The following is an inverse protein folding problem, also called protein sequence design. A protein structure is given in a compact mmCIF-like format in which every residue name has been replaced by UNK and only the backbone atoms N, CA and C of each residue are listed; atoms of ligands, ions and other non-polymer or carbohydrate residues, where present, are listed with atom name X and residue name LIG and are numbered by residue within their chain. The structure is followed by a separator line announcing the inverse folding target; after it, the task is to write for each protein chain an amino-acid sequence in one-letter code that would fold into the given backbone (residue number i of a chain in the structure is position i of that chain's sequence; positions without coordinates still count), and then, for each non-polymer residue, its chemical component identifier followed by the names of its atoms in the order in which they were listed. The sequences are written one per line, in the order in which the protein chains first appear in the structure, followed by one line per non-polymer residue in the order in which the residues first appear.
data_IF_778808139414
#
_entry.id   IF_778808139414
#
_cell.length_a   1.000
_cell.length_b   1.000
_cell.length_c   1.000
_cell.angle_alpha   90.00
_cell.angle_beta   90.00
_cell.angle_gamma   90.00
#
_symmetry.space_group_name_H-M   'P 1'
#
loop_
_entity.id
_entity.type
_entity.pdbx_description
1 polymer ?
#
# COMPACT_ATOMS: atom_id res chain seq x y z
N UNK A 1 4.29 75.43 14.55
CA UNK A 1 3.38 75.42 13.96
C UNK A 1 2.60 73.94 13.54
N UNK A 2 1.54 73.54 12.27
CA UNK A 2 1.09 72.29 12.56
C UNK A 2 2.02 71.48 12.19
N UNK A 3 1.87 70.60 12.24
CA UNK A 3 0.84 69.25 12.02
C UNK A 3 0.98 69.57 10.13
N UNK A 4 0.62 67.56 9.80
CA UNK A 4 0.41 66.35 10.59
C UNK A 4 1.39 65.59 10.34
N UNK A 5 2.08 64.12 10.13
CA UNK A 5 1.36 63.29 9.51
C UNK A 5 2.14 62.02 9.14
N UNK A 6 2.12 60.97 9.50
CA UNK A 6 0.79 59.59 9.96
C UNK A 6 1.42 58.73 10.40
N UNK A 7 0.39 57.71 10.36
CA UNK A 7 0.66 56.19 10.34
C UNK A 7 0.40 55.17 9.57
N UNK A 8 0.34 53.28 9.89
CA UNK A 8 0.11 52.89 11.27
C UNK A 8 1.24 52.31 11.21
N UNK A 9 1.59 51.32 12.56
CA UNK A 9 2.30 50.39 12.73
C UNK A 9 1.92 48.79 12.17
N UNK A 10 3.06 48.02 12.00
CA UNK A 10 2.98 46.61 11.82
C UNK A 10 2.25 45.51 12.89
N UNK A 11 1.26 45.05 12.77
CA UNK A 11 0.50 44.41 13.67
C UNK A 11 0.67 43.02 14.29
N UNK A 12 1.52 42.90 15.22
CA UNK A 12 1.96 41.42 15.79
C UNK A 12 0.44 40.88 16.64
N UNK A 13 -0.64 40.50 15.93
CA UNK A 13 -1.59 39.89 16.57
C UNK A 13 -1.96 38.48 17.18
N UNK A 14 -1.26 38.85 18.36
CA UNK A 14 -1.14 37.53 19.09
C UNK A 14 -1.60 37.64 20.72
N UNK A 15 -3.00 36.95 19.98
CA UNK A 15 -3.97 36.56 21.06
C UNK A 15 -5.01 35.71 20.93
N UNK A 16 -5.20 34.67 21.33
CA UNK A 16 -5.63 34.11 23.20
C UNK A 16 -5.57 32.77 23.49
N UNK A 17 -4.91 32.18 24.22
CA UNK A 17 -4.85 32.26 25.31
C UNK A 17 -3.43 31.92 26.08
N UNK A 18 -3.21 31.86 27.15
CA UNK A 18 -1.95 31.47 27.83
C UNK A 18 -2.02 29.78 28.79
N UNK A 19 -0.96 29.54 29.09
CA UNK A 19 -0.72 28.74 29.95
C UNK A 19 -0.76 27.42 29.97
N UNK A 20 0.65 26.50 29.12
CA UNK A 20 0.92 25.11 30.64
C UNK A 20 1.94 25.13 30.84
N UNK A 21 2.27 25.03 31.67
CA UNK A 21 3.38 24.87 32.95
C UNK A 21 3.80 23.44 33.00
N UNK A 22 5.55 23.15 32.64
CA UNK A 22 5.79 21.89 32.68
C UNK A 22 5.98 21.28 34.18
N UNK A 23 5.07 21.02 35.13
CA UNK A 23 4.91 20.34 36.50
C UNK A 23 5.07 19.27 36.04
N UNK A 24 5.99 18.85 36.49
CA UNK A 24 6.87 17.17 36.60
C UNK A 24 6.19 16.95 37.44
N UNK A 25 4.88 15.94 37.67
CA UNK A 25 4.50 15.13 38.26
C UNK A 25 5.46 13.72 38.47
N UNK A 26 5.42 13.41 39.76
CA UNK A 26 6.19 12.03 39.89
C UNK A 26 5.31 11.23 40.58
N UNK A 27 4.42 10.52 40.18
CA UNK A 27 3.40 10.08 40.72
C UNK A 27 4.47 8.60 41.30
N UNK A 28 4.27 8.92 42.95
CA UNK A 28 4.46 7.35 43.52
C UNK A 28 3.53 6.06 43.41
N UNK A 29 3.70 5.30 42.60
CA UNK A 29 3.09 3.75 42.46
C UNK A 29 3.82 3.03 43.53
N UNK A 30 3.32 2.54 44.28
CA UNK A 30 3.63 1.12 45.28
C UNK A 30 3.55 -0.21 44.18
N UNK A 31 4.61 -0.17 44.08
CA UNK A 31 5.46 -1.79 43.34
C UNK A 31 5.35 -1.38 41.61
N UNK A 32 6.32 -1.39 40.54
CA UNK A 32 6.32 -1.40 39.41
C UNK A 32 6.64 -0.39 38.72
N UNK A 33 7.91 0.24 38.17
CA UNK A 33 8.35 0.85 37.35
C UNK A 33 8.18 0.96 35.88
N UNK A 34 7.33 0.96 35.05
CA UNK A 34 6.71 0.27 33.66
C UNK A 34 6.68 2.03 32.69
N UNK A 35 7.87 2.46 32.39
CA UNK A 35 7.46 4.27 31.89
C UNK A 35 7.19 3.89 30.47
N UNK A 36 5.70 3.99 29.80
CA UNK A 36 5.29 4.23 28.76
C UNK A 36 4.96 5.69 28.40
N UNK A 37 5.96 6.60 27.80
CA UNK A 37 5.69 7.80 27.10
C UNK A 37 4.70 7.98 25.96
N UNK A 38 3.38 8.11 26.52
CA UNK A 38 2.44 8.24 25.66
C UNK A 38 2.00 10.01 25.88
N UNK A 39 2.31 10.57 24.29
CA UNK A 39 2.19 12.27 24.47
C UNK A 39 0.78 12.58 24.60
N UNK A 40 0.18 12.64 25.75
CA UNK A 40 -1.55 13.23 25.92
C UNK A 40 -1.54 15.31 25.89
N UNK A 41 -1.96 15.48 24.67
CA UNK A 41 -2.01 17.11 24.65
C UNK A 41 -3.92 17.18 25.25
N UNK A 42 -3.55 18.07 26.26
CA UNK A 42 -5.05 18.15 27.05
C UNK A 42 -5.58 19.80 26.52
N UNK A 43 -6.39 19.18 25.75
CA UNK A 43 -7.18 21.18 25.77
C UNK A 43 -8.46 21.70 26.74
N UNK A 44 -8.00 22.64 27.05
CA UNK A 44 -8.70 23.21 28.38
C UNK A 44 -10.32 23.27 28.22
N UNK A 45 -10.89 22.39 27.20
CA UNK A 45 -12.57 22.59 27.11
C UNK A 45 -12.53 21.11 27.06
N UNK A 46 -13.53 20.79 28.18
CA UNK A 46 -14.31 19.08 28.08
C UNK A 46 -14.88 18.39 26.91
N UNK A 47 -14.35 17.99 25.93
CA UNK A 47 -14.83 17.14 25.02
C UNK A 47 -13.60 16.69 24.04
N UNK A 48 -13.00 15.08 24.29
CA UNK A 48 -12.43 14.46 23.82
C UNK A 48 -12.84 14.09 22.69
N UNK A 49 -12.13 15.51 21.55
CA UNK A 49 -12.09 15.75 20.09
C UNK A 49 -11.12 14.73 19.90
N UNK A 50 -11.61 13.31 19.42
CA UNK A 50 -11.03 12.21 18.76
C UNK A 50 -11.09 12.71 16.85
N UNK A 51 -10.45 13.87 16.64
CA UNK A 51 -10.58 14.05 14.79
C UNK A 51 -8.80 13.76 14.81
N UNK A 52 -8.81 12.43 14.91
CA UNK A 52 -7.73 11.49 14.15
C UNK A 52 -8.25 11.71 12.35
N UNK A 53 -7.65 12.86 11.82
CA UNK A 53 -7.94 13.03 10.85
C UNK A 53 -7.24 11.49 9.29
N UNK A 54 -7.82 10.58 9.31
CA UNK A 54 -7.25 9.26 8.89
C UNK A 54 -6.79 9.99 7.72
N UNK A 55 -4.97 9.47 7.38
CA UNK A 55 -4.93 9.91 6.06
C UNK A 55 -5.16 9.06 4.85
N UNK A 56 -5.87 9.93 3.90
CA UNK A 56 -6.78 9.17 3.13
C UNK A 56 -5.60 8.30 2.04
N UNK A 57 -5.82 6.95 1.88
CA UNK A 57 -5.46 6.41 1.44
C UNK A 57 -5.47 6.13 0.54
N UNK A 58 -4.26 6.40 -0.48
CA UNK A 58 -4.17 6.44 -1.88
C UNK A 58 -4.78 5.63 -3.19
N UNK A 59 -5.60 5.56 -3.76
CA UNK A 59 -6.30 3.91 -4.28
C UNK A 59 -5.21 3.09 -5.09
N UNK A 60 -5.27 1.90 -4.77
CA UNK A 60 -5.04 0.76 -5.39
C UNK A 60 -5.58 0.58 -6.51
N UNK A 61 -5.06 0.09 -7.85
CA UNK A 61 -5.24 -1.00 -9.02
C UNK A 61 -4.62 -2.55 -8.82
N UNK A 62 -5.16 -3.17 -8.88
CA UNK A 62 -4.59 -4.90 -8.67
C UNK A 62 -5.42 -5.13 -10.26
N UNK A 63 -4.11 -5.61 -10.94
CA UNK A 63 -4.49 -5.89 -12.24
C UNK A 63 -3.68 -7.29 -12.90
N UNK A 64 -5.02 -8.51 -12.47
CA UNK A 64 -4.49 -10.11 -12.51
C UNK A 64 -4.38 -10.13 -13.99
N UNK A 65 -3.32 -10.11 -14.55
CA UNK A 65 -2.87 -10.41 -15.67
C UNK A 65 -3.07 -11.97 -15.63
N UNK A 66 -4.12 -12.54 -16.37
CA UNK A 66 -4.11 -14.07 -16.13
C UNK A 66 -3.95 -15.17 -17.15
N UNK A 67 -3.24 -16.15 -17.64
CA UNK A 67 -2.75 -16.78 -18.72
C UNK A 67 -4.07 -17.52 -19.62
N UNK A 68 -4.33 -17.84 -19.95
CA UNK A 68 -5.83 -18.33 -20.66
C UNK A 68 -6.45 -19.78 -20.48
N UNK A 69 -5.08 -20.77 -20.11
CA UNK A 69 -5.58 -21.77 -19.79
C UNK A 69 -5.63 -22.05 -18.20
N UNK A 70 -5.69 -20.56 -17.22
CA UNK A 70 -5.94 -20.47 -15.69
C UNK A 70 -7.15 -19.78 -15.67
N UNK A 71 -7.61 -19.37 -16.77
CA UNK A 71 -8.68 -17.79 -16.35
C UNK A 71 -9.88 -18.76 -16.23
N UNK A 72 -10.55 -20.17 -16.34
CA UNK A 72 -11.39 -21.16 -15.87
C UNK A 72 -11.28 -21.78 -15.18
N UNK A 73 -9.91 -21.98 -14.54
CA UNK A 73 -9.64 -23.26 -13.55
C UNK A 73 -10.33 -22.91 -12.02
N UNK A 74 -11.27 -23.79 -11.74
CA UNK A 74 -12.01 -23.89 -10.50
C UNK A 74 -10.40 -24.03 -9.26
N UNK A 75 -9.21 -24.06 -9.69
CA UNK A 75 -8.13 -24.18 -8.78
C UNK A 75 -7.31 -22.80 -8.64
N UNK A 76 -7.83 -22.10 -9.62
CA UNK A 76 -7.28 -20.45 -9.66
C UNK A 76 -7.69 -19.77 -8.70
N UNK A 77 -6.66 -19.24 -7.84
CA UNK A 77 -6.92 -18.33 -6.63
C UNK A 77 -7.37 -16.97 -7.03
N UNK A 78 -6.46 -16.34 -7.77
CA UNK A 78 -6.87 -15.32 -8.44
C UNK A 78 -8.25 -14.84 -8.94
N UNK A 79 -9.16 -15.78 -8.85
CA UNK A 79 -10.35 -15.49 -9.16
C UNK A 79 -11.26 -15.18 -7.55
N UNK A 80 -10.18 -15.29 -6.67
CA UNK A 80 -10.80 -15.21 -5.41
C UNK A 80 -10.81 -13.65 -4.46
N UNK A 81 -9.90 -12.50 -5.23
CA UNK A 81 -9.46 -12.03 -5.31
C UNK A 81 -10.52 -10.38 -4.84
N UNK A 82 -11.08 -10.49 -6.37
CA UNK A 82 -11.76 -9.60 -6.60
C UNK A 82 -13.12 -9.42 -5.74
N UNK A 83 -14.07 -10.58 -5.27
CA UNK A 83 -14.97 -10.59 -4.12
C UNK A 83 -14.36 -10.78 -2.58
N UNK A 84 -13.49 -10.98 -1.94
CA UNK A 84 -13.13 -10.75 -0.97
C UNK A 84 -13.04 -9.08 -1.00
N UNK A 85 -12.18 -8.29 -1.86
CA UNK A 85 -12.06 -6.91 -1.89
C UNK A 85 -13.20 -5.87 -2.50
N UNK A 86 -14.55 -6.78 -2.53
CA UNK A 86 -15.83 -6.32 -2.58
C UNK A 86 -16.21 -4.60 -1.82
N UNK A 87 -15.84 -5.44 -0.56
CA UNK A 87 -15.95 -3.83 0.78
C UNK A 87 -14.72 -3.00 0.77
N UNK A 88 -13.97 -2.80 -0.43
CA UNK A 88 -12.83 -2.00 0.05
C UNK A 88 -12.86 -0.80 -1.17
N UNK A 89 -13.60 -0.06 -1.71
CA UNK A 89 -13.24 1.08 -2.51
C UNK A 89 -12.93 1.42 -2.89
N UNK A 90 -11.44 1.43 -1.84
CA UNK A 90 -10.01 2.29 -2.42
C UNK A 90 -8.99 1.12 -3.05
N UNK A 91 -9.75 -0.39 -3.33
CA UNK A 91 -8.82 -1.04 -3.96
C UNK A 91 -9.95 -1.57 -5.20
N UNK A 92 -9.27 -1.22 -6.87
CA UNK A 92 -9.76 -1.82 -7.89
C UNK A 92 -9.24 -2.95 -8.13
N UNK A 93 -9.92 -4.04 -8.60
CA UNK A 93 -9.38 -5.47 -8.79
C UNK A 93 -9.72 -5.65 -10.04
N UNK A 94 -9.27 -5.80 -11.24
CA UNK A 94 -9.31 -6.15 -13.12
C UNK A 94 -8.73 -7.46 -13.06
N UNK A 95 -9.37 -8.42 -13.81
CA UNK A 95 -8.85 -10.11 -14.40
C UNK A 95 -8.73 -9.72 -15.51
N UNK A 96 -7.25 -9.66 -16.49
CA UNK A 96 -7.29 -9.70 -18.17
C UNK A 96 -6.36 -10.81 -18.34
N UNK A 97 -7.05 -11.20 -19.38
CA UNK A 97 -6.37 -12.08 -20.36
C UNK A 97 -5.30 -11.88 -21.10
N UNK A 98 -3.96 -12.24 -20.10
CA UNK A 98 -2.64 -12.30 -20.88
C UNK A 98 -2.89 -12.75 -22.56
N UNK A 99 -2.26 -11.40 -23.34
CA UNK A 99 -1.81 -12.22 -25.00
C UNK A 99 -0.89 -11.36 -24.95
N UNK A 100 -0.01 -11.95 -26.04
CA UNK A 100 1.53 -11.64 -25.80
C UNK A 100 1.73 -10.32 -27.30
N UNK A 101 0.45 -10.96 -27.89
CA UNK A 101 1.07 -10.31 -29.45
C UNK A 101 -0.10 -8.78 -29.27
N UNK A 102 -1.59 -8.90 -28.83
CA UNK A 102 -2.26 -8.04 -28.78
C UNK A 102 -2.64 -7.47 -27.04
N UNK A 103 -1.36 -7.03 -26.08
CA UNK A 103 -1.98 -6.53 -25.17
C UNK A 103 -3.04 -5.31 -24.36
N UNK A 104 -3.83 -5.08 -23.52
CA UNK A 104 -4.63 -4.17 -22.75
C UNK A 104 -4.26 -3.33 -23.26
N UNK A 105 -4.52 -1.75 -23.81
CA UNK A 105 -4.12 -0.88 -23.86
C UNK A 105 -3.71 0.09 -22.51
N UNK A 106 -4.38 -0.71 -21.25
CA UNK A 106 -4.03 0.06 -19.75
C UNK A 106 -2.53 -0.50 -19.01
N UNK A 107 -2.19 -1.48 -20.27
CA UNK A 107 -0.93 -1.90 -19.65
C UNK A 107 0.25 -1.50 -20.39
N UNK A 108 0.02 -0.47 -21.62
CA UNK A 108 0.26 0.28 -22.46
C UNK A 108 0.78 1.75 -21.37
N UNK A 109 -0.25 2.68 -21.41
CA UNK A 109 -0.90 3.43 -20.69
C UNK A 109 0.37 3.74 -19.41
N UNK A 110 1.26 4.07 -19.25
CA UNK A 110 1.93 4.23 -18.12
C UNK A 110 3.01 5.75 -18.38
N UNK A 111 2.46 5.97 -17.03
CA UNK A 111 3.27 7.98 -17.00
C UNK A 111 3.58 8.35 -15.88
N UNK A 112 4.67 9.47 -15.50
CA UNK A 112 5.40 9.32 -14.28
C UNK A 112 4.14 9.60 -13.21
N UNK A 113 2.92 10.40 -13.62
CA UNK A 113 1.93 10.55 -12.56
C UNK A 113 0.74 9.25 -12.43
N UNK A 114 0.86 8.33 -12.86
CA UNK A 114 0.36 7.38 -12.89
C UNK A 114 1.61 5.45 -13.11
N UNK A 115 2.17 5.77 -11.97
CA UNK A 115 3.05 4.28 -12.26
C UNK A 115 2.49 2.90 -12.18
N UNK A 116 3.25 2.01 -13.41
CA UNK A 116 2.53 0.97 -13.20
C UNK A 116 3.67 -0.44 -12.77
N UNK A 117 3.52 -1.29 -11.79
CA UNK A 117 4.86 -1.71 -11.40
C UNK A 117 4.61 -3.48 -11.60
N UNK A 118 5.42 -4.17 -11.81
CA UNK A 118 5.64 -5.44 -12.06
C UNK A 118 5.51 -6.13 -10.87
N UNK A 119 4.87 -7.05 -10.04
CA UNK A 119 4.81 -8.07 -9.28
C UNK A 119 5.39 -9.64 -10.03
N UNK A 120 6.89 -9.24 -9.72
CA UNK A 120 7.67 -10.73 -10.84
C UNK A 120 8.97 -10.29 -10.31
N UNK A 121 9.31 -11.53 -9.63
CA UNK A 121 11.06 -11.00 -8.86
C UNK A 121 11.88 -11.76 -10.35
N UNK A 122 12.86 -10.06 -10.39
CA UNK A 122 13.86 -10.14 -11.27
C UNK A 122 15.04 -9.74 -10.52
N UNK A 123 16.45 -9.79 -11.01
CA UNK A 123 17.24 -9.31 -10.28
C UNK A 123 17.38 -8.09 -9.93
N UNK A 124 17.19 -6.89 -10.58
CA UNK A 124 16.85 -5.70 -10.26
C UNK A 124 15.47 -5.11 -9.67
N UNK A 125 15.05 -6.29 -9.07
CA UNK A 125 13.49 -5.78 -8.66
C UNK A 125 13.60 -5.75 -6.84
N UNK A 126 12.95 -4.30 -6.97
CA UNK A 126 12.85 -3.26 -5.63
C UNK A 126 11.99 -4.74 -4.50
N UNK A 127 13.23 -4.75 -3.26
CA UNK A 127 12.17 -5.54 -2.12
C UNK A 127 11.09 -5.40 -1.97
N UNK A 128 10.23 -5.86 -1.40
CA UNK A 128 8.87 -5.55 -0.67
C UNK A 128 8.73 -5.99 0.14
N UNK A 129 8.88 -5.84 1.55
CA UNK A 129 9.04 -6.79 2.54
C UNK A 129 7.77 -6.55 3.35
N UNK A 130 7.03 -7.82 3.09
CA UNK A 130 5.28 -7.75 3.78
C UNK A 130 5.58 -7.80 5.65
N UNK A 131 6.46 -8.29 5.78
CA UNK A 131 6.67 -8.13 7.38
C UNK A 131 7.07 -6.77 7.99
N UNK A 132 7.23 -5.57 7.20
CA UNK A 132 7.47 -4.05 7.61
C UNK A 132 6.92 -3.40 6.47
N UNK A 133 5.67 -3.10 7.33
CA UNK A 133 4.75 -1.96 6.99
C UNK A 133 5.48 -0.57 6.56
N UNK A 134 5.39 -0.06 5.41
CA UNK A 134 5.97 1.50 5.25
C UNK A 134 7.73 0.86 4.60
N UNK A 135 7.10 0.75 3.12
CA UNK A 135 8.36 0.76 2.12
C UNK A 135 8.14 1.25 0.85
N UNK A 136 6.60 1.30 0.35
CA UNK A 136 6.67 1.62 -0.68
C UNK A 136 6.14 3.18 -1.08
N UNK A 137 7.13 4.01 -0.14
CA UNK A 137 6.91 5.39 -0.60
C UNK A 137 8.15 6.09 -0.55
N UNK A 138 8.22 7.18 -1.00
CA UNK A 138 9.41 7.96 -1.73
C UNK A 138 10.79 7.74 -1.69
N UNK A 139 10.71 7.04 -3.20
CA UNK A 139 12.35 7.10 -3.71
C UNK A 139 12.19 7.88 -4.91
N UNK A 140 12.43 8.90 -5.20
CA UNK A 140 13.57 9.01 -6.05
C UNK A 140 14.58 10.35 -6.05
N UNK A 141 15.71 10.42 -6.14
CA UNK A 141 16.86 11.51 -5.26
C UNK A 141 16.23 12.80 -5.64
N UNK A 142 16.83 13.71 -5.20
CA UNK A 142 17.54 15.21 -5.02
C UNK A 142 17.37 15.89 -6.52
N UNK A 143 16.15 16.94 -6.14
CA UNK A 143 17.13 18.11 -6.50
C UNK A 143 16.17 19.18 -5.76
N UNK A 144 16.81 20.27 -5.51
CA UNK A 144 16.62 21.52 -4.10
C UNK A 144 15.72 22.71 -4.55
N UNK A 145 14.22 22.18 -4.74
CA UNK A 145 12.93 23.66 -4.35
C UNK A 145 11.94 22.99 -3.67
N UNK A 146 11.92 24.14 -2.94
CA UNK A 146 10.40 23.87 -1.82
C UNK A 146 9.52 24.16 -2.64
N UNK A 147 8.70 23.56 -3.66
CA UNK A 147 7.87 23.93 -4.67
C UNK A 147 6.34 23.22 -3.77
N UNK A 148 5.44 24.28 -3.41
CA UNK A 148 4.05 23.72 -2.63
C UNK A 148 3.10 23.26 -3.85
N UNK A 149 3.28 21.88 -3.77
CA UNK A 149 2.21 21.31 -3.99
C UNK A 149 1.36 20.57 -3.09
N UNK A 150 0.26 20.47 -2.86
CA UNK A 150 -0.42 19.09 -1.90
C UNK A 150 -0.09 17.67 -2.70
N UNK A 151 -0.35 16.90 -1.09
CA UNK A 151 0.20 15.59 -1.84
C UNK A 151 -1.06 14.59 -2.01
N UNK A 152 -2.19 15.31 -4.18
CA UNK A 152 -2.28 14.60 -4.23
C UNK A 152 -2.21 12.93 -4.27
N UNK A 153 -3.70 12.16 -4.34
CA UNK A 153 -3.00 10.78 -3.11
C UNK A 153 -2.77 10.33 -4.28
N UNK A 154 -1.60 9.95 -5.12
CA UNK A 154 -1.19 9.24 -6.28
C UNK A 154 -1.38 8.07 -6.24
N UNK A 155 -2.64 7.32 -7.17
CA UNK A 155 -2.49 6.22 -7.51
C UNK A 155 -1.51 5.10 -7.52
N UNK A 156 -1.86 4.16 -6.97
CA UNK A 156 -0.57 3.03 -7.16
C UNK A 156 -1.12 1.54 -8.11
N UNK A 157 -0.49 1.13 -9.39
CA UNK A 157 -1.48 0.50 -10.01
C UNK A 157 -0.01 -0.62 -10.02
N UNK A 158 -1.22 -2.26 -9.92
CA UNK A 158 0.40 -3.30 -10.06
C UNK A 158 -0.49 -4.47 -10.78
N UNK A 159 1.03 -5.07 -11.31
CA UNK A 159 0.21 -6.29 -12.39
C UNK A 159 0.69 -7.54 -11.23
N UNK A 160 -0.12 -8.57 -11.34
CA UNK A 160 0.12 -9.90 -11.25
C UNK A 160 0.23 -10.70 -12.37
N UNK A 161 1.33 -11.88 -12.56
CA UNK A 161 0.81 -12.59 -13.44
C UNK A 161 0.12 -14.08 -12.44
N UNK A 162 -1.04 -14.01 -13.05
CA UNK A 162 -2.38 -14.92 -12.70
C UNK A 162 -1.88 -16.28 -13.10
N UNK A 163 -1.09 -17.08 -13.17
CA UNK A 163 -0.88 -17.89 -13.57
C UNK A 163 0.19 -19.35 -12.55
N UNK A 164 0.29 -20.23 -13.25
CA UNK A 164 1.67 -21.44 -12.58
C UNK A 164 2.82 -20.91 -12.77
N UNK A 165 3.98 -21.04 -11.88
CA UNK A 165 5.26 -20.25 -11.75
C UNK A 165 5.90 -20.39 -13.25
N UNK A 166 5.72 -21.61 -13.95
CA UNK A 166 6.09 -22.13 -15.05
C UNK A 166 5.08 -20.94 -16.61
N UNK A 167 4.36 -20.72 -16.74
CA UNK A 167 3.54 -20.08 -17.30
C UNK A 167 3.79 -18.19 -16.94
N UNK A 168 3.55 -18.23 -15.64
CA UNK A 168 3.99 -16.88 -15.42
C UNK A 168 5.56 -16.15 -15.81
N UNK A 169 6.46 -17.42 -15.71
CA UNK A 169 7.68 -17.06 -16.25
C UNK A 169 7.63 -17.06 -18.06
N UNK A 170 6.75 -17.75 -18.65
CA UNK A 170 6.93 -17.72 -19.83
C UNK A 170 6.20 -16.55 -20.53
N UNK A 171 5.06 -15.56 -19.43
CA UNK A 171 4.36 -14.47 -20.00
C UNK A 171 5.40 -13.79 -19.56
N UNK A 172 5.92 -12.91 -18.85
CA UNK A 172 7.52 -12.04 -18.41
C UNK A 172 8.49 -12.11 -19.87
N UNK A 173 9.07 -13.51 -20.06
CA UNK A 173 9.99 -13.47 -21.11
C UNK A 173 9.35 -13.48 -22.48
N UNK A 174 8.01 -13.79 -22.64
CA UNK A 174 7.12 -13.32 -23.72
C UNK A 174 6.73 -11.51 -24.24
N UNK A 175 6.40 -11.57 -23.58
CA UNK A 175 5.78 -9.66 -23.46
C UNK A 175 6.97 -8.24 -22.68
N UNK A 176 7.94 -7.99 -24.13
CA UNK A 176 8.27 -7.21 -23.95
C UNK A 176 7.56 -5.48 -22.93
N UNK A 177 6.50 -5.68 -22.97
CA UNK A 177 5.84 -4.49 -21.97
C UNK A 177 6.19 -4.74 -21.03
N UNK A 178 5.95 -6.07 -20.32
CA UNK A 178 6.12 -6.67 -18.96
C UNK A 178 7.82 -5.95 -18.60
N UNK A 179 8.52 -6.16 -19.71
CA UNK A 179 9.95 -6.55 -19.26
C UNK A 179 10.39 -4.97 -19.54
N UNK A 180 9.91 -3.69 -19.75
CA UNK A 180 9.94 -2.45 -19.45
C UNK A 180 9.49 -1.94 -18.26
N UNK A 181 8.62 -2.60 -17.33
CA UNK A 181 8.37 -1.92 -16.21
C UNK A 181 9.11 -2.06 -15.07
N UNK A 182 9.14 -1.13 -14.39
CA UNK A 182 9.65 -1.58 -12.62
C UNK A 182 9.21 -2.57 -11.97
N UNK A 183 10.18 -3.31 -11.64
CA UNK A 183 9.70 -4.77 -11.15
C UNK A 183 9.57 -5.04 -9.06
N UNK A 184 8.89 -5.51 -8.74
CA UNK A 184 8.89 -5.66 -7.11
C UNK A 184 8.64 -7.35 -7.05
N UNK A 185 9.17 -7.23 -6.00
CA UNK A 185 9.54 -9.13 -5.28
C UNK A 185 9.35 -8.70 -3.97
N UNK A 186 7.86 -9.68 -3.67
CA UNK A 186 8.11 -10.02 -2.17
C UNK A 186 8.84 -10.57 -1.44
N UNK A 187 9.40 -10.14 -0.36
CA UNK A 187 9.65 -10.98 0.66
C UNK A 187 8.75 -11.19 1.99
N UNK A 188 8.86 -12.74 2.55
CA UNK A 188 7.64 -12.88 3.64
C UNK A 188 8.93 -13.80 4.35
N UNK A 189 9.03 -14.63 5.27
CA UNK A 189 8.98 -15.99 6.40
C UNK A 189 7.96 -16.68 6.25
N UNK A 190 6.79 -16.45 5.98
CA UNK A 190 5.68 -17.24 5.78
C UNK A 190 6.34 -18.38 4.84
N UNK A 191 6.03 -19.66 4.17
CA UNK A 191 5.72 -20.44 3.13
C UNK A 191 4.17 -20.43 2.78
N UNK A 192 4.20 -20.64 1.62
CA UNK A 192 2.83 -20.91 0.86
C UNK A 192 1.93 -21.87 1.45
N UNK A 193 0.55 -21.62 1.97
CA UNK A 193 -0.20 -22.44 2.25
C UNK A 193 -1.04 -22.76 1.22
N UNK A 194 -0.73 -22.84 0.02
CA UNK A 194 -1.18 -23.49 -0.61
C UNK A 194 -1.37 -24.89 -0.88
N UNK A 195 -2.37 -25.77 -0.90
CA UNK A 195 -2.27 -27.06 -0.05
C UNK A 195 -2.25 -28.17 -1.69
N UNK A 196 -3.04 -27.22 -2.77
CA UNK A 196 -3.35 -28.08 -3.94
C UNK A 196 -1.76 -28.41 -5.13
N UNK A 197 -0.73 -27.59 -4.79
CA UNK A 197 0.24 -27.52 -5.65
C UNK A 197 1.32 -27.97 -4.65
N UNK A 198 1.31 -29.49 -4.94
CA UNK A 198 2.53 -30.49 -4.64
C UNK A 198 3.96 -30.10 -4.68
N UNK A 199 4.51 -29.48 -5.75
CA UNK A 199 5.63 -28.37 -5.85
C UNK A 199 5.56 -27.70 -5.40
N UNK A 200 5.89 -26.68 -4.41
CA UNK A 200 6.22 -25.74 -3.87
C UNK A 200 7.47 -25.02 -3.87
N UNK A 201 7.60 -23.89 -4.56
CA UNK A 201 9.09 -23.09 -4.52
C UNK A 201 9.28 -22.48 -3.16
N UNK A 202 10.35 -22.28 -2.48
CA UNK A 202 10.42 -21.22 -1.26
C UNK A 202 10.28 -19.66 -2.05
N UNK A 203 9.33 -18.51 -1.09
CA UNK A 203 8.96 -17.66 -1.83
C UNK A 203 8.31 -17.80 -3.04
N UNK A 204 7.77 -19.01 -3.36
CA UNK A 204 6.71 -19.21 -4.41
C UNK A 204 5.25 -19.17 -3.98
N UNK A 205 4.62 -18.11 -3.58
CA UNK A 205 3.29 -18.00 -3.66
C UNK A 205 2.40 -18.25 -4.82
N UNK A 206 1.02 -18.36 -4.22
CA UNK A 206 -0.31 -18.28 -5.30
C UNK A 206 -0.42 -16.61 -5.54
N UNK A 207 -1.66 -16.69 -6.35
CA UNK A 207 -1.80 -15.17 -6.92
C UNK A 207 -2.64 -14.36 -5.96
N UNK A 208 -3.62 -15.02 -5.26
CA UNK A 208 -4.34 -14.46 -3.46
C UNK A 208 -3.20 -14.47 -2.51
N UNK A 209 -2.73 -15.13 -1.96
CA UNK A 209 -1.18 -15.17 -1.13
C UNK A 209 -0.89 -13.71 -1.41
N UNK A 210 -0.20 -13.88 -2.97
CA UNK A 210 0.74 -12.62 -3.40
C UNK A 210 -0.36 -11.38 -3.22
N UNK A 211 -1.20 -11.22 -3.59
CA UNK A 211 -2.23 -9.40 -2.91
C UNK A 211 -1.85 -9.71 -1.90
N UNK A 212 -2.48 -10.68 -1.20
CA UNK A 212 -2.27 -10.76 0.49
C UNK A 212 -1.25 -9.95 1.06
N UNK A 213 -0.14 -10.52 0.66
CA UNK A 213 1.35 -10.09 1.11
C UNK A 213 1.69 -8.50 0.76
N UNK A 214 1.45 -8.25 -0.49
CA UNK A 214 1.23 -6.68 -1.06
C UNK A 214 -0.02 -5.91 -0.63
N UNK A 215 -0.52 -6.46 -0.07
CA UNK A 215 -1.90 -5.34 0.38
C UNK A 215 -0.82 -5.25 2.33
N UNK A 216 -0.47 -6.07 2.67
CA UNK A 216 0.29 -6.49 4.17
C UNK A 216 0.85 -5.09 4.05
N UNK A 217 2.37 -4.93 3.01
CA UNK A 217 3.09 -4.33 2.76
C UNK A 217 2.52 -3.11 2.18
N UNK A 218 1.88 -2.12 1.11
CA UNK A 218 1.28 -1.32 1.15
C UNK A 218 0.46 -0.70 2.42
N UNK A 219 0.52 -1.37 3.27
CA UNK A 219 -0.11 -0.47 4.18
C UNK A 219 -2.21 -0.86 4.79
N UNK A 220 -2.67 -2.07 3.68
CA UNK A 220 -4.20 -2.09 3.49
C UNK A 220 -4.18 -3.43 4.44
N UNK A 221 -3.74 -3.59 6.01
CA UNK A 221 -3.56 -4.82 6.46
C UNK A 221 -5.52 -5.61 6.85
N UNK A 222 -6.32 -4.71 7.02
CA UNK A 222 -7.80 -5.28 6.72
C UNK A 222 -8.05 -5.76 5.38
N UNK A 223 -7.73 -5.28 4.34
CA UNK A 223 -8.12 -6.01 2.88
C UNK A 223 -6.82 -7.36 2.82
N UNK A 224 -5.93 -7.39 2.85
CA UNK A 224 -5.06 -8.30 2.98
C UNK A 224 -5.25 -9.33 4.03
N UNK A 225 -6.05 -9.25 5.18
CA UNK A 225 -6.78 -10.25 5.70
C UNK A 225 -7.82 -10.82 5.35
N UNK A 226 -8.47 -9.84 4.03
CA UNK A 226 -10.05 -10.54 3.76
C UNK A 226 -9.93 -11.05 2.88
N UNK A 227 -8.42 -10.92 1.90
CA UNK A 227 -7.84 -12.15 0.99
C UNK A 227 -7.28 -13.57 1.27
N UNK A 228 -6.67 -13.38 2.47
CA UNK A 228 -5.87 -14.33 3.32
C UNK A 228 -7.22 -15.36 3.69
N UNK A 229 -8.20 -14.73 4.32
CA UNK A 229 -9.70 -15.73 4.73
C UNK A 229 -10.29 -16.13 3.82
N UNK A 230 -10.10 -15.39 2.51
CA UNK A 230 -10.81 -15.72 1.34
C UNK A 230 -10.44 -17.20 1.10
N UNK A 231 -9.09 -17.05 0.21
CA UNK A 231 -7.99 -17.97 0.45
C UNK A 231 -7.62 -19.69 1.14
N UNK A 232 -7.98 -19.17 2.72
CA UNK A 232 -7.82 -19.98 3.78
C UNK A 232 -9.46 -21.10 3.81
N UNK A 233 -9.92 -20.10 3.35
CA UNK A 233 -11.66 -20.91 3.28
C UNK A 233 -11.65 -21.69 1.81
N UNK A 234 -11.14 -21.01 1.25
CA UNK A 234 -10.55 -22.49 -0.23
C UNK A 234 -9.85 -23.12 -0.53
N UNK A 235 -8.45 -23.10 0.06
CA UNK A 235 -8.08 -24.06 0.87
C UNK A 235 -8.88 -25.29 1.77
N UNK A 236 -9.80 -24.88 2.59
CA UNK A 236 -10.65 -26.41 3.25
C UNK A 236 -11.75 -26.83 2.40
N UNK A 237 -11.71 -26.61 0.99
CA UNK A 237 -12.74 -26.92 0.01
C UNK A 237 -12.44 -28.03 -1.37
N UNK A 238 -11.20 -27.95 -1.27
CA UNK A 238 -10.28 -28.79 -2.62
C UNK A 238 -9.26 -29.36 -1.78
#
# INVERSE_FOLDING_TARGET
MRQLSSHPAFIVRCCNVRCCWRTQQSLKVRSGLIRRHTPYYRCCQGKLMQSAAQPVAAAIELILLTHATEFNKSTNTGALVAPALAQHPEITVKRLAWSRVAPDPQLLTVTPSNPLWLLYPTPEAQVLEANNVIAAASQKPCSDNPCTESPSAVSRRFILLDATWQLAHKMYRQSPYLQALPTLSLQSSQPSQYLLRRNQRQQGWCTAESVALLLAATGYASAAQKVSEAFFQFNQRN
#
